data_IF_483669050580
#
_entry.id   IF_483669050580
#
_cell.length_a   1.000
_cell.length_b   1.000
_cell.length_c   1.000
_cell.angle_alpha   90.00
_cell.angle_beta   90.00
_cell.angle_gamma   90.00
#
_symmetry.space_group_name_H-M   'P 1'
#
loop_
_entity.id
_entity.type
_entity.pdbx_description
1 polymer ?
#
# COMPACT_ATOMS: atom_id res chain seq x y z
N UNK A 1 -34.18 -4.50 14.06
CA UNK A 1 -33.91 -3.59 13.52
C UNK A 1 -32.99 -3.73 13.27
N UNK A 2 -32.18 -3.10 12.77
CA UNK A 2 -31.30 -3.12 12.68
C UNK A 2 -30.99 -1.90 11.83
N UNK A 3 -30.62 -1.82 11.85
CA UNK A 3 -29.77 -0.30 12.29
C UNK A 3 -28.81 -0.26 10.92
N UNK A 4 -28.71 -1.51 10.59
CA UNK A 4 -27.69 -1.83 8.89
C UNK A 4 -27.86 -0.61 8.11
N UNK A 5 -29.00 -0.20 7.87
CA UNK A 5 -29.50 0.84 6.75
C UNK A 5 -28.80 1.70 7.03
N UNK A 6 -29.12 2.39 8.44
CA UNK A 6 -28.46 3.53 8.99
C UNK A 6 -26.67 4.02 8.59
N UNK A 7 -26.25 2.75 8.27
CA UNK A 7 -24.30 3.14 8.47
C UNK A 7 -24.39 2.76 7.25
N UNK A 8 -23.50 4.39 6.55
CA UNK A 8 -23.54 4.20 5.44
C UNK A 8 -22.40 2.97 5.19
N UNK A 9 -22.52 2.02 3.88
CA UNK A 9 -21.34 1.06 3.53
C UNK A 9 -20.12 1.88 2.76
N UNK A 10 -19.00 1.75 3.82
CA UNK A 10 -18.01 2.74 3.33
C UNK A 10 -17.14 1.46 2.44
N UNK A 11 -16.78 1.12 0.49
CA UNK A 11 -16.17 0.89 0.93
C UNK A 11 -14.19 1.19 0.47
N UNK A 12 -13.22 0.29 0.38
CA UNK A 12 -12.15 0.64 0.54
C UNK A 12 -12.16 1.81 -0.95
N UNK A 13 -11.01 2.66 -0.82
CA UNK A 13 -10.54 2.64 -1.72
C UNK A 13 -10.01 2.24 -2.79
N UNK A 14 -9.79 2.26 -4.27
CA UNK A 14 -8.58 1.76 -5.00
C UNK A 14 -7.66 1.50 -4.15
N UNK A 15 -7.03 2.28 -3.48
CA UNK A 15 -5.38 2.76 -3.18
C UNK A 15 -5.93 2.05 -1.65
N UNK A 16 -6.88 2.19 -1.30
CA UNK A 16 -6.66 1.37 -0.01
C UNK A 16 -6.40 0.06 0.43
N UNK A 17 -7.13 -0.12 -1.01
CA UNK A 17 -7.39 -2.00 -1.32
C UNK A 17 -5.64 -2.34 -1.59
N UNK A 18 -4.98 -1.52 -2.47
CA UNK A 18 -3.78 -1.70 -2.83
C UNK A 18 -2.90 -1.85 -1.79
N UNK A 19 -3.10 -0.62 -0.66
CA UNK A 19 -2.12 -0.71 0.61
C UNK A 19 -2.53 -1.97 1.35
N UNK A 20 -3.89 -2.14 1.49
CA UNK A 20 -4.24 -3.69 2.37
C UNK A 20 -3.55 -5.22 1.45
N UNK A 21 -2.97 -4.75 0.10
CA UNK A 21 -2.60 -6.17 -0.10
C UNK A 21 -1.35 -6.33 0.27
N UNK A 22 -0.39 -4.82 -0.60
CA UNK A 22 1.39 -4.49 -0.36
C UNK A 22 1.35 -4.72 1.34
N UNK A 23 0.66 -4.42 2.05
CA UNK A 23 0.83 -4.53 3.77
C UNK A 23 1.14 -6.46 4.12
N UNK A 24 0.05 -6.98 3.52
CA UNK A 24 0.14 -8.34 3.59
C UNK A 24 1.46 -9.13 3.10
N UNK A 25 1.44 -8.58 1.44
CA UNK A 25 3.28 -8.78 1.18
C UNK A 25 4.11 -8.24 2.20
N UNK A 26 4.43 -7.90 2.60
CA UNK A 26 5.29 -6.85 3.64
C UNK A 26 5.47 -7.95 4.58
N UNK A 27 4.10 -8.76 4.49
CA UNK A 27 4.65 -9.44 6.20
C UNK A 27 4.91 -10.74 6.07
N UNK A 28 4.99 -10.71 4.60
CA UNK A 28 5.04 -12.42 4.41
C UNK A 28 6.18 -12.81 3.59
N UNK A 29 6.53 -11.89 2.65
CA UNK A 29 7.46 -11.69 1.56
C UNK A 29 8.42 -11.07 1.70
N UNK A 30 8.71 -10.56 2.95
CA UNK A 30 9.48 -8.79 2.70
C UNK A 30 10.41 -9.10 4.45
N UNK A 31 11.46 -8.44 4.59
CA UNK A 31 12.16 -8.24 5.55
C UNK A 31 12.18 -7.06 6.11
N UNK A 32 12.32 -6.92 6.91
CA UNK A 32 13.29 -5.02 7.16
C UNK A 32 14.55 -5.10 6.48
N UNK A 33 14.65 -4.02 5.93
CA UNK A 33 15.64 -3.54 5.02
C UNK A 33 15.45 -4.26 3.98
N UNK A 34 14.81 -4.91 3.05
CA UNK A 34 14.75 -5.13 1.94
C UNK A 34 14.11 -3.58 1.17
N UNK A 35 14.65 -3.78 -0.25
CA UNK A 35 13.78 -3.08 -1.12
C UNK A 35 12.67 -2.89 -1.63
N UNK A 36 11.59 -2.55 -1.84
CA UNK A 36 10.57 -3.11 -3.10
C UNK A 36 10.76 -2.86 -4.37
N UNK A 37 10.58 -3.45 -5.37
CA UNK A 37 10.21 -2.96 -6.56
C UNK A 37 9.95 -1.72 -6.80
N UNK A 38 10.12 -1.44 -8.02
CA UNK A 38 9.78 0.22 -8.22
C UNK A 38 8.11 0.59 -8.49
N UNK A 39 7.95 1.50 -8.06
CA UNK A 39 6.17 2.10 -8.19
C UNK A 39 5.90 1.65 -9.19
N UNK A 40 6.86 2.21 -10.70
CA UNK A 40 6.00 1.77 -11.78
C UNK A 40 5.99 0.50 -11.97
N UNK A 41 6.81 -0.83 -11.50
CA UNK A 41 6.70 -2.01 -11.63
C UNK A 41 5.56 -2.36 -10.68
N UNK A 42 5.29 -1.99 -9.68
CA UNK A 42 4.44 -2.62 -8.75
C UNK A 42 3.37 -2.18 -8.89
N UNK A 43 2.97 -0.53 -10.28
CA UNK A 43 2.02 -0.43 -10.60
C UNK A 43 1.40 -1.25 -11.62
N UNK A 44 2.16 -1.66 -12.26
CA UNK A 44 1.71 -2.38 -13.27
C UNK A 44 1.21 -3.90 -12.72
N UNK A 45 1.92 -4.76 -11.45
CA UNK A 45 1.95 -5.80 -10.69
C UNK A 45 0.39 -5.83 -10.46
N UNK A 46 0.24 -4.42 -9.82
CA UNK A 46 -1.46 -4.54 -9.40
C UNK A 46 -2.31 -3.79 -10.40
N UNK A 47 -1.69 -3.64 -11.55
CA UNK A 47 -2.61 -2.88 -12.50
C UNK A 47 -3.20 -2.06 -11.97
N UNK A 48 -2.72 -0.79 -11.30
CA UNK A 48 -3.30 0.23 -11.44
C UNK A 48 -2.40 1.76 -11.94
N UNK A 49 -2.77 2.87 -11.89
CA UNK A 49 -1.95 3.41 -12.54
C UNK A 49 -1.02 3.99 -11.29
N UNK A 50 0.01 4.80 -11.62
CA UNK A 50 1.33 5.19 -10.53
C UNK A 50 0.61 5.81 -9.43
N UNK A 51 -0.04 6.83 -9.39
CA UNK A 51 -1.04 7.75 -8.81
C UNK A 51 -1.84 6.99 -7.88
N UNK A 52 -2.75 6.05 -7.86
CA UNK A 52 -2.70 5.42 -7.21
C UNK A 52 -2.26 4.39 -6.22
N UNK A 53 -0.92 4.03 -7.03
CA UNK A 53 0.19 3.27 -6.22
C UNK A 53 0.85 3.92 -5.50
N UNK A 54 1.18 5.39 -5.71
CA UNK A 54 1.97 6.27 -5.03
C UNK A 54 1.27 6.24 -3.52
N UNK A 55 -0.70 6.95 -3.66
CA UNK A 55 -1.27 6.80 -2.51
C UNK A 55 -1.22 5.60 -1.84
N UNK A 56 -1.48 4.56 -1.79
CA UNK A 56 -1.12 3.35 -1.34
C UNK A 56 0.33 3.60 -0.91
N UNK A 57 1.61 3.40 -1.48
CA UNK A 57 2.52 3.68 -0.38
C UNK A 57 2.56 4.64 0.51
N UNK A 58 2.09 5.82 0.15
CA UNK A 58 2.37 7.03 1.31
C UNK A 58 1.70 6.70 2.41
N UNK A 59 0.30 5.58 2.46
CA UNK A 59 -0.58 5.55 3.36
C UNK A 59 0.61 4.27 4.27
N UNK A 60 1.39 3.54 3.52
CA UNK A 60 2.45 2.64 4.44
C UNK A 60 3.24 3.67 5.09
N UNK A 61 4.06 4.20 4.35
CA UNK A 61 4.96 5.34 5.05
C UNK A 61 4.34 5.92 6.03
N UNK A 62 3.11 6.42 6.05
CA UNK A 62 2.66 7.11 7.68
C UNK A 62 2.75 6.33 8.04
N UNK A 63 2.40 5.00 8.11
CA UNK A 63 1.82 3.90 8.95
C UNK A 63 3.49 3.45 9.92
N UNK A 64 4.53 3.62 9.44
CA UNK A 64 5.64 3.81 9.21
C UNK A 64 6.44 2.21 9.17
N UNK A 65 5.38 1.27 8.33
CA UNK A 65 6.07 0.46 7.21
C UNK A 65 7.35 0.51 6.28
N UNK A 66 7.23 1.83 5.15
CA UNK A 66 7.87 2.19 4.28
C UNK A 66 8.55 3.13 4.53
N UNK A 67 9.61 3.78 3.74
CA UNK A 67 10.16 4.65 3.82
C UNK A 67 11.25 5.27 2.19
N UNK A 68 10.52 6.38 1.79
CA UNK A 68 11.14 6.85 0.48
C UNK A 68 12.32 6.97 1.03
N UNK A 69 13.70 6.33 0.16
CA UNK A 69 14.70 6.41 -0.07
C UNK A 69 15.25 7.30 -1.40
N UNK A 70 15.38 8.50 -1.42
CA UNK A 70 15.33 9.14 -2.74
C UNK A 70 16.63 9.07 -3.22
N UNK A 71 16.67 8.62 -4.29
CA UNK A 71 17.74 8.39 -5.36
C UNK A 71 17.96 6.40 -4.87
N UNK A 72 17.07 5.92 -4.35
CA UNK A 72 17.52 4.37 -4.12
C UNK A 72 16.78 3.69 -4.25
N UNK A 73 15.33 3.91 -3.32
CA UNK A 73 14.07 3.32 -3.57
C UNK A 73 13.39 3.35 -2.37
N UNK A 74 12.36 2.23 -2.16
CA UNK A 74 11.46 2.29 -1.16
C UNK A 74 11.79 0.91 -0.01
N UNK A 75 12.03 1.56 1.25
CA UNK A 75 12.51 0.36 1.78
C UNK A 75 12.00 0.29 2.88
N UNK A 76 11.86 -1.51 3.21
CA UNK A 76 10.85 -1.58 4.20
C UNK A 76 11.24 -1.70 5.60
N UNK A 77 10.68 -1.23 6.73
CA UNK A 77 10.74 -0.88 7.49
C UNK A 77 10.44 -1.80 8.76
N UNK A 78 9.53 -2.80 8.76
CA UNK A 78 9.00 -3.77 9.43
C UNK A 78 9.05 -4.70 8.80
#
# INVERSE_FOLDING_TARGET
MMELSRHPITYPTRYQQIAAQLEQELRTQYRCGDYLPSEQQLAERYQVNRHTLRRAVDQLVERGWLQRRHGVGILVLM
#
